data_IF_636432982686
#
_entry.id   IF_636432982686
#
_cell.length_a   1.000
_cell.length_b   1.000
_cell.length_c   1.000
_cell.angle_alpha   90.00
_cell.angle_beta   90.00
_cell.angle_gamma   90.00
#
_symmetry.space_group_name_H-M   'P 1'
#
loop_
_entity.id
_entity.type
_entity.pdbx_description
1 polymer ?
#
# COMPACT_ATOMS: atom_id res chain seq x y z
N UNK A 1 20.05 -3.14 -17.76
CA UNK A 1 19.00 -2.98 -17.72
C UNK A 1 18.20 -2.45 -18.60
N UNK A 2 17.32 -2.80 -19.32
CA UNK A 2 16.57 -2.14 -20.81
C UNK A 2 15.43 -1.48 -20.02
N UNK A 3 15.60 -0.28 -20.24
CA UNK A 3 14.58 0.58 -20.16
C UNK A 3 12.73 0.04 -20.60
N UNK A 4 13.03 -0.97 -21.83
CA UNK A 4 11.82 -1.31 -22.12
C UNK A 4 11.02 -2.74 -21.41
N UNK A 5 11.84 -3.27 -20.49
CA UNK A 5 11.25 -4.35 -19.77
C UNK A 5 10.78 -3.93 -17.73
N UNK A 6 11.16 -2.90 -17.58
CA UNK A 6 10.57 -1.97 -16.51
C UNK A 6 9.32 -1.46 -16.60
N UNK A 7 8.88 -0.78 -18.36
CA UNK A 7 7.83 0.28 -18.41
C UNK A 7 7.06 -0.92 -18.32
N UNK A 8 7.29 -2.42 -19.24
CA UNK A 8 5.77 -2.82 -19.46
C UNK A 8 5.49 -3.82 -18.41
N UNK A 9 6.29 -3.98 -17.61
CA UNK A 9 6.19 -4.60 -16.25
C UNK A 9 5.51 -3.68 -15.06
N UNK A 10 5.58 -2.34 -15.05
CA UNK A 10 4.33 -1.08 -14.54
C UNK A 10 3.53 -1.38 -15.06
N UNK A 11 3.25 -1.34 -16.54
CA UNK A 11 1.96 -1.29 -16.94
C UNK A 11 0.79 -2.54 -16.73
N UNK A 12 1.36 -3.46 -16.89
CA UNK A 12 0.97 -4.84 -16.91
C UNK A 12 0.19 -4.70 -15.21
N UNK A 13 1.51 -4.18 -14.05
CA UNK A 13 1.00 -4.42 -12.64
C UNK A 13 -0.13 -3.52 -12.56
N UNK A 14 0.22 -2.43 -13.16
CA UNK A 14 -0.85 -1.54 -12.94
C UNK A 14 -2.56 -1.73 -13.67
N UNK A 15 -2.43 -2.16 -14.68
CA UNK A 15 -3.57 -3.12 -15.54
C UNK A 15 -4.15 -4.03 -14.37
N UNK A 16 -3.89 -4.57 -13.61
CA UNK A 16 -4.07 -5.49 -12.48
C UNK A 16 -4.66 -4.96 -11.49
N UNK A 17 -3.71 -4.32 -11.03
CA UNK A 17 -4.52 -3.26 -9.97
C UNK A 17 -5.55 -2.50 -10.41
N UNK A 18 -6.13 -2.12 -11.47
CA UNK A 18 -7.38 -1.15 -11.60
C UNK A 18 -8.75 -2.14 -11.98
N UNK A 19 -7.70 -3.19 -12.17
CA UNK A 19 -8.78 -4.68 -12.59
C UNK A 19 -9.41 -5.08 -10.81
N UNK A 20 -8.53 -5.54 -9.90
CA UNK A 20 -8.73 -6.21 -8.67
C UNK A 20 -9.49 -4.88 -7.79
N UNK A 21 -9.67 -3.90 -8.29
CA UNK A 21 -10.38 -2.71 -7.53
C UNK A 21 -11.76 -1.81 -8.05
N UNK A 22 -12.09 -2.66 -9.59
CA UNK A 22 -12.84 -1.99 -10.01
C UNK A 22 -12.83 -0.63 -10.36
N UNK A 23 -11.61 0.16 -10.60
CA UNK A 23 -11.32 0.88 -11.38
C UNK A 23 -11.19 2.09 -10.30
N UNK A 24 -11.05 1.85 -8.89
CA UNK A 24 -10.98 2.97 -7.71
C UNK A 24 -9.51 3.26 -7.87
N UNK A 25 -8.19 2.48 -8.58
CA UNK A 25 -7.40 2.77 -8.64
C UNK A 25 -7.32 2.68 -10.11
N UNK A 26 -6.77 3.97 -11.14
CA UNK A 26 -6.43 3.94 -12.49
C UNK A 26 -5.31 4.89 -12.64
N UNK A 27 -4.46 4.43 -13.11
CA UNK A 27 -3.34 5.45 -13.56
C UNK A 27 -3.53 5.97 -14.71
N UNK A 28 -4.90 5.47 -15.39
CA UNK A 28 -4.55 6.40 -16.94
C UNK A 28 -6.31 7.17 -16.54
N UNK A 29 -6.39 7.61 -15.78
CA UNK A 29 -7.63 8.34 -15.63
C UNK A 29 -6.81 9.74 -15.14
N UNK A 30 -5.64 9.72 -15.56
CA UNK A 30 -4.78 11.54 -15.30
C UNK A 30 -4.98 12.46 -16.55
N UNK A 31 -4.51 14.02 -16.94
CA UNK A 31 -4.55 14.42 -17.39
C UNK A 31 -3.17 14.49 -17.91
N UNK A 32 -2.71 14.01 -19.42
CA UNK A 32 -1.30 13.48 -19.49
C UNK A 32 -1.52 12.12 -19.81
N UNK A 33 -2.34 11.54 -19.17
CA UNK A 33 -2.56 9.54 -19.98
C UNK A 33 -1.69 8.55 -18.78
N UNK A 34 -1.06 8.54 -18.44
CA UNK A 34 -0.37 7.68 -17.35
C UNK A 34 0.35 7.82 -16.30
N UNK A 35 -0.43 7.61 -15.05
CA UNK A 35 0.66 8.13 -13.37
C UNK A 35 0.62 6.24 -12.52
N UNK A 36 1.68 6.19 -12.88
CA UNK A 36 2.12 4.78 -12.08
C UNK A 36 2.11 5.25 -10.30
N UNK A 37 1.82 6.33 -9.87
CA UNK A 37 2.43 7.10 -8.57
C UNK A 37 2.40 6.53 -7.19
N UNK A 38 0.82 5.59 -7.75
CA UNK A 38 0.12 4.94 -6.61
C UNK A 38 0.59 3.81 -6.39
N UNK A 39 1.38 3.12 -6.83
CA UNK A 39 2.03 1.75 -7.32
C UNK A 39 3.47 1.96 -7.19
N UNK A 40 4.22 2.57 -7.70
CA UNK A 40 5.83 2.85 -7.79
C UNK A 40 6.59 2.34 -6.73
N UNK A 41 6.14 2.90 -5.95
CA UNK A 41 6.83 3.48 -4.22
C UNK A 41 6.75 1.52 -3.90
N UNK A 42 6.18 0.94 -3.36
CA UNK A 42 5.50 -0.61 -3.17
C UNK A 42 6.25 -1.24 -4.30
N UNK A 43 6.41 -1.16 -5.37
CA UNK A 43 7.34 -2.16 -6.28
C UNK A 43 8.47 -1.50 -6.49
N UNK A 44 9.20 -0.50 -6.05
CA UNK A 44 10.65 -0.22 -6.14
C UNK A 44 11.09 -0.75 -5.05
N UNK A 45 10.28 -0.68 -3.46
CA UNK A 45 10.46 -1.67 -2.22
C UNK A 45 11.06 -3.18 -2.65
N UNK A 46 10.07 -3.83 -3.28
CA UNK A 46 10.24 -5.32 -3.80
C UNK A 46 11.28 -5.07 -4.17
N UNK A 47 11.53 -4.44 -5.53
CA UNK A 47 12.77 -4.44 -6.40
C UNK A 47 13.90 -4.83 -6.18
N UNK A 48 14.30 -3.49 -4.73
CA UNK A 48 15.46 -3.10 -3.93
C UNK A 48 15.69 -4.43 -2.72
N UNK A 49 14.46 -5.17 -1.96
CA UNK A 49 14.21 -6.46 -1.28
C UNK A 49 14.62 -7.26 -2.10
N UNK A 50 14.49 -7.60 -2.84
CA UNK A 50 14.64 -9.25 -3.99
C UNK A 50 16.09 -9.00 -4.67
N UNK A 51 16.95 -7.73 -4.79
CA UNK A 51 17.72 -7.35 -5.35
C UNK A 51 19.44 -7.73 -3.89
N UNK A 52 18.41 -7.45 -2.80
CA UNK A 52 19.21 -7.67 -1.58
C UNK A 52 18.99 -9.11 -1.36
N UNK A 53 17.88 -9.89 -1.64
CA UNK A 53 17.63 -11.18 -1.30
C UNK A 53 18.94 -11.84 -2.43
N UNK A 54 18.71 -11.45 -3.20
CA UNK A 54 19.63 -12.31 -4.50
C UNK A 54 21.07 -12.24 -4.07
N UNK A 55 21.08 -10.76 -3.47
CA UNK A 55 22.77 -10.87 -2.65
C UNK A 55 23.07 -11.65 -1.66
N UNK A 56 22.10 -12.97 -0.76
CA UNK A 56 22.75 -13.06 0.19
C UNK A 56 21.87 -12.27 1.38
N UNK A 57 21.22 -11.31 1.15
CA UNK A 57 20.91 -11.17 2.73
C UNK A 57 19.42 -11.65 3.15
N UNK A 58 19.52 -11.93 4.32
CA UNK A 58 18.87 -13.00 4.78
C UNK A 58 17.47 -11.83 5.27
N UNK A 59 17.60 -10.73 6.14
CA UNK A 59 16.74 -10.28 6.95
C UNK A 59 17.05 -8.55 6.49
N UNK A 60 15.85 -7.97 5.98
CA UNK A 60 16.41 -6.64 5.65
C UNK A 60 14.96 -5.95 5.59
N UNK A 61 14.43 -4.83 5.75
CA UNK A 61 13.35 -3.63 5.78
C UNK A 61 14.13 -2.81 4.64
N UNK A 62 13.21 -2.42 3.17
CA UNK A 62 13.36 -1.88 2.86
C UNK A 62 12.28 -0.63 2.67
N UNK A 63 12.83 0.68 2.90
CA UNK A 63 11.55 1.78 3.19
C UNK A 63 11.54 2.65 2.18
N UNK A 64 10.30 2.60 1.27
CA UNK A 64 10.29 3.83 -0.21
C UNK A 64 9.46 4.53 0.51
N UNK A 65 9.86 5.81 1.01
CA UNK A 65 9.52 6.85 2.15
C UNK A 65 7.74 6.59 2.00
N UNK A 66 7.49 5.31 3.46
CA UNK A 66 6.90 4.78 3.97
C UNK A 66 5.89 3.28 3.40
N UNK A 67 6.22 3.14 2.27
CA UNK A 67 6.21 1.67 1.84
C UNK A 67 7.15 0.78 2.35
N UNK A 68 6.40 -0.36 2.99
CA UNK A 68 7.82 -1.09 3.18
C UNK A 68 8.11 -2.55 2.65
N UNK A 69 9.03 -3.11 2.46
CA UNK A 69 9.14 -4.35 1.72
C UNK A 69 10.33 -5.08 3.15
N UNK A 70 9.82 -6.34 3.44
CA UNK A 70 10.52 -7.25 4.68
C UNK A 70 10.38 -8.23 4.47
N UNK A 71 11.94 -8.71 5.01
CA UNK A 71 12.09 -9.58 4.77
C UNK A 71 12.77 -10.38 6.23
N UNK A 72 12.57 -11.44 6.41
CA UNK A 72 13.09 -12.72 7.34
C UNK A 72 13.04 -12.02 8.64
N UNK A 73 12.58 -10.75 9.13
CA UNK A 73 12.61 -10.05 10.51
C UNK A 73 13.92 -9.84 10.98
N UNK A 74 13.49 -9.30 12.29
CA UNK A 74 15.44 -8.58 13.18
C UNK A 74 15.91 -9.86 14.31
N UNK A 75 17.01 -9.84 14.50
CA UNK A 75 17.77 -10.59 15.81
C UNK A 75 17.60 -9.91 16.79
N UNK A 76 17.15 -10.55 17.51
CA UNK A 76 16.95 -10.49 18.98
C UNK A 76 18.33 -10.85 20.02
N UNK A 77 19.16 -10.27 19.65
CA UNK A 77 20.43 -10.36 20.55
C UNK A 77 20.74 -10.54 22.14
N UNK A 78 19.06 -10.29 22.79
CA UNK A 78 18.92 -10.68 23.90
C UNK A 78 18.29 -12.21 23.83
N UNK A 79 17.33 -12.18 23.31
CA UNK A 79 16.41 -13.50 23.45
C UNK A 79 17.08 -14.06 22.48
N UNK A 80 18.11 -14.29 21.60
CA UNK A 80 18.83 -14.69 20.85
C UNK A 80 18.51 -15.57 19.45
N UNK A 81 16.95 -15.39 19.27
CA UNK A 81 16.12 -15.63 18.07
C UNK A 81 15.69 -13.99 17.14
N UNK A 82 15.43 -14.67 15.80
CA UNK A 82 14.72 -13.83 14.63
C UNK A 82 13.20 -13.58 15.45
N UNK A 83 13.10 -12.72 15.77
CA UNK A 83 11.41 -12.06 15.64
C UNK A 83 10.98 -11.47 14.53
N UNK A 84 9.78 -11.36 13.87
CA UNK A 84 9.43 -10.51 12.73
C UNK A 84 9.28 -9.18 13.27
N UNK A 85 9.41 -8.12 11.98
CA UNK A 85 9.39 -6.95 11.92
C UNK A 85 8.04 -6.71 12.66
N UNK A 86 8.18 -5.28 13.72
CA UNK A 86 7.17 -4.48 14.50
C UNK A 86 6.84 -3.26 13.45
N UNK A 87 5.71 -3.48 12.77
CA UNK A 87 5.48 -2.28 12.23
C UNK A 87 4.27 -1.48 12.64
N UNK A 88 4.47 -0.49 13.32
CA UNK A 88 3.03 0.90 13.73
C UNK A 88 2.11 1.45 12.65
N UNK A 89 1.01 1.29 12.50
CA UNK A 89 -0.10 2.10 11.93
C UNK A 89 -0.14 3.77 12.74
N UNK A 90 0.13 4.89 12.42
CA UNK A 90 0.24 6.06 12.60
C UNK A 90 -1.94 6.35 12.87
N UNK A 91 -2.12 6.91 13.78
CA UNK A 91 -3.49 7.81 13.71
C UNK A 91 -3.32 8.71 12.58
N UNK A 92 -4.20 8.96 11.82
CA UNK A 92 -4.37 9.63 10.90
C UNK A 92 -4.43 11.34 11.05
N UNK A 93 -5.36 11.33 12.30
CA UNK A 93 -6.05 12.46 13.39
C UNK A 93 -4.94 12.90 14.21
N UNK A 94 -4.13 12.14 14.56
CA UNK A 94 -3.37 12.34 16.05
C UNK A 94 -1.32 11.39 15.45
N UNK A 95 -1.19 11.84 14.55
CA UNK A 95 0.71 11.48 14.59
C UNK A 95 1.15 11.16 15.47
N UNK A 96 1.42 11.26 16.45
CA UNK A 96 1.75 10.61 18.21
C UNK A 96 1.53 8.87 18.11
N UNK A 97 0.17 8.99 18.24
CA UNK A 97 -0.59 8.02 18.07
C UNK A 97 -0.14 6.52 16.92
N UNK A 98 -0.04 5.34 17.55
CA UNK A 98 0.08 4.26 16.67
C UNK A 98 -1.62 3.40 17.43
N UNK A 99 -2.56 3.10 16.33
CA UNK A 99 -3.83 2.42 16.17
C UNK A 99 -3.63 1.40 15.92
N UNK A 100 -2.78 0.85 15.17
CA UNK A 100 -2.70 -0.86 15.05
C UNK A 100 -0.84 -1.35 15.04
N UNK A 101 -0.52 -2.54 15.06
CA UNK A 101 0.79 -2.68 15.02
C UNK A 101 0.62 -4.39 14.33
N UNK A 102 1.11 -4.69 13.38
CA UNK A 102 1.71 -6.02 12.42
C UNK A 102 2.96 -6.50 12.67
N UNK A 103 2.81 -7.85 13.16
CA UNK A 103 4.35 -8.81 12.93
C UNK A 103 4.15 -9.21 11.96
N UNK A 104 5.50 -8.86 10.78
CA UNK A 104 5.43 -9.35 9.83
C UNK A 104 7.33 -9.27 9.65
N UNK A 105 7.54 -11.21 8.89
CA UNK A 105 8.70 -11.96 9.05
C UNK A 105 8.81 -11.42 7.41
N UNK A 106 8.28 -11.63 6.45
CA UNK A 106 8.32 -11.70 5.00
C UNK A 106 6.76 -10.98 4.44
N UNK A 107 6.87 -10.17 3.37
CA UNK A 107 6.39 -9.64 2.80
C UNK A 107 6.26 -8.06 2.69
N UNK A 108 4.73 -7.33 2.13
CA UNK A 108 4.67 -5.80 2.27
C UNK A 108 3.63 -5.46 3.23
N UNK A 109 3.74 -3.66 3.34
CA UNK A 109 3.22 -2.92 4.13
C UNK A 109 2.87 -1.39 3.51
N UNK A 110 2.16 -1.33 3.18
CA UNK A 110 1.68 0.30 2.42
C UNK A 110 0.68 0.79 2.93
N UNK A 111 0.80 2.01 3.45
CA UNK A 111 -0.23 3.34 3.88
C UNK A 111 -0.36 4.27 2.86
N UNK A 112 -1.72 4.64 2.37
CA UNK A 112 -2.22 5.86 1.90
C UNK A 112 -3.26 6.45 2.97
N UNK A 113 -2.77 7.84 2.65
CA UNK A 113 -3.50 8.40 4.00
C UNK A 113 -3.34 10.45 3.17
N UNK A 114 -4.83 10.70 3.58
CA UNK A 114 -4.83 12.61 3.54
C UNK A 114 -3.80 13.34 4.10
N UNK A 115 -2.95 13.14 5.13
CA UNK A 115 -1.97 13.72 6.21
C UNK A 115 -0.73 13.54 5.54
N UNK A 116 -0.10 12.85 4.28
CA UNK A 116 1.25 12.82 3.91
C UNK A 116 1.55 13.85 2.70
N UNK A 117 0.66 13.97 2.01
CA UNK A 117 0.46 14.88 1.02
C UNK A 117 -0.57 15.41 0.56
N UNK A 118 -1.86 16.27 1.54
CA UNK A 118 -2.55 16.70 1.49
C UNK A 118 -3.66 15.55 0.41
N UNK A 119 -5.16 16.58 -0.11
CA UNK A 119 -6.16 15.37 -0.97
C UNK A 119 -5.51 15.60 -2.14
N UNK A 120 -4.59 14.45 -2.34
CA UNK A 120 -4.14 14.43 -4.19
C UNK A 120 -4.63 13.34 -4.77
N UNK A 121 -4.91 12.47 -4.29
CA UNK A 121 -5.78 11.20 -4.76
C UNK A 121 -7.20 11.51 -5.38
N UNK A 122 -7.36 11.87 -6.43
CA UNK A 122 -8.59 11.61 -7.17
C UNK A 122 -9.29 10.67 -7.65
N UNK A 123 -10.64 10.60 -7.04
CA UNK A 123 -11.72 9.50 -7.72
C UNK A 123 -11.89 9.21 -8.98
N UNK A 124 -11.10 8.15 -10.00
CA UNK A 124 -11.42 8.27 -11.04
C UNK A 124 -12.81 8.44 -11.82
N UNK A 125 -13.76 7.76 -11.13
CA UNK A 125 -15.21 8.14 -11.51
C UNK A 125 -15.59 9.23 -11.91
N UNK A 126 -15.43 10.24 -10.80
CA UNK A 126 -15.97 11.70 -10.68
C UNK A 126 -15.03 12.56 -11.13
N UNK A 127 -13.55 12.58 -11.08
CA UNK A 127 -12.58 13.46 -11.57
C UNK A 127 -12.41 14.38 -9.57
N UNK A 128 -13.01 14.05 -8.86
CA UNK A 128 -12.96 15.02 -7.51
C UNK A 128 -11.68 14.06 -6.96
N UNK A 129 -11.65 14.92 -5.43
CA UNK A 129 -10.44 14.20 -4.59
C UNK A 129 -11.49 13.39 -3.77
N UNK A 130 -10.93 12.35 -3.49
CA UNK A 130 -11.26 10.69 -2.99
C UNK A 130 -11.48 11.58 -1.69
N UNK A 131 -12.50 10.73 -0.87
CA UNK A 131 -12.86 11.29 0.43
C UNK A 131 -13.83 9.53 0.94
N UNK A 132 -13.37 8.65 0.52
CA UNK A 132 -13.76 7.35 0.79
C UNK A 132 -13.25 7.20 2.51
N UNK A 133 -12.39 7.62 2.48
CA UNK A 133 -11.07 7.18 3.59
C UNK A 133 -10.54 8.32 4.36
N UNK A 134 -9.47 8.40 5.74
CA UNK A 134 -8.68 9.87 6.22
C UNK A 134 -7.17 8.91 5.57
N UNK A 135 -7.18 7.50 6.08
CA UNK A 135 -6.27 6.35 5.71
C UNK A 135 -6.64 4.50 5.09
N UNK A 136 -6.07 4.49 4.62
CA UNK A 136 -5.94 2.60 4.61
C UNK A 136 -4.62 2.70 4.50
N UNK A 137 -4.27 0.43 5.31
CA UNK A 137 -2.99 0.76 5.38
C UNK A 137 -3.76 -1.00 4.75
N UNK A 138 -2.69 -1.15 3.87
CA UNK A 138 -2.76 -2.84 3.00
C UNK A 138 -1.48 -3.59 3.42
N UNK A 139 -1.53 -4.66 3.74
CA UNK A 139 -0.33 -5.49 4.47
C UNK A 139 -0.49 -7.12 3.12
N UNK A 140 0.02 -7.54 2.62
CA UNK A 140 0.39 -8.60 2.12
C UNK A 140 1.93 -8.93 1.45
N UNK A 141 1.72 -9.96 0.36
CA UNK A 141 2.68 -10.25 -0.03
C UNK A 141 3.97 -9.79 -0.98
N UNK A 142 3.05 -8.83 -1.72
CA UNK A 142 3.94 -7.99 -3.08
C UNK A 142 3.65 -6.44 -2.51
N UNK A 143 4.72 -5.79 -2.48
CA UNK A 143 4.75 -4.31 -2.13
C UNK A 143 3.66 -3.73 -2.98
N UNK A 144 3.82 -3.76 -4.30
CA UNK A 144 3.42 -3.08 -5.49
C UNK A 144 1.50 -2.75 -5.42
N UNK A 145 1.19 -4.19 -4.88
CA UNK A 145 -0.46 -4.64 -4.94
C UNK A 145 -0.70 -3.81 -3.31
N UNK A 146 -0.14 -4.12 -2.22
CA UNK A 146 -0.50 -3.23 -1.49
C UNK A 146 -0.20 -1.71 -1.26
N UNK A 147 0.80 -1.04 -2.12
CA UNK A 147 0.94 0.16 -2.40
C UNK A 147 -0.73 0.96 -3.33
N UNK A 148 -1.04 0.18 -4.27
CA UNK A 148 -2.31 0.31 -5.48
C UNK A 148 -3.53 -0.26 -4.38
N UNK A 149 -3.79 -1.37 -3.68
CA UNK A 149 -4.88 -1.20 -3.50
C UNK A 149 -4.67 -0.17 -1.84
N UNK A 150 -3.78 0.14 -1.35
CA UNK A 150 -4.30 1.40 -0.17
C UNK A 150 -4.33 2.59 -0.98
N UNK A 151 -4.09 2.91 -2.46
CA UNK A 151 -4.60 4.15 -2.66
C UNK A 151 -6.04 3.89 -3.24
N UNK A 152 -6.32 2.70 -3.93
CA UNK A 152 -7.58 2.13 -4.04
C UNK A 152 -9.03 2.39 -3.04
N UNK A 153 -8.62 2.11 -2.15
CA UNK A 153 -9.25 1.92 -0.40
C UNK A 153 -9.18 3.69 -0.25
N UNK A 154 -8.74 4.63 -0.48
CA UNK A 154 -8.96 6.03 -0.38
C UNK A 154 -9.79 6.18 -0.93
N UNK A 155 -10.35 5.59 -2.15
CA UNK A 155 -11.58 5.94 -3.04
C UNK A 155 -13.09 5.30 -2.47
N UNK A 156 -12.82 4.02 -2.69
CA UNK A 156 -13.31 3.00 -2.09
C UNK A 156 -14.49 3.38 -1.00
N UNK A 157 -13.23 3.54 -0.14
CA UNK A 157 -13.75 3.72 1.72
C UNK A 157 -14.08 2.20 1.93
N UNK A 158 -15.72 2.22 2.71
CA UNK A 158 -15.99 0.54 3.47
C UNK A 158 -16.57 -0.18 2.08
N UNK A 159 -16.51 0.34 0.78
CA UNK A 159 -17.16 -0.48 -0.10
C UNK A 159 -16.53 -1.58 -0.64
N UNK A 160 -14.99 -0.77 -0.79
CA UNK A 160 -13.50 -1.91 -1.12
C UNK A 160 -13.37 -3.33 -0.28
N UNK A 161 -14.09 -3.62 0.79
CA UNK A 161 -13.69 -4.51 1.93
C UNK A 161 -14.33 -5.50 1.03
N UNK A 162 -14.91 -5.45 -0.56
CA UNK A 162 -15.23 -6.71 -1.25
C UNK A 162 -14.04 -7.15 -1.96
N UNK A 163 -13.36 -6.32 -2.57
CA UNK A 163 -12.14 -6.70 -3.29
C UNK A 163 -11.11 -7.64 -2.56
N UNK A 164 -11.02 -7.35 -1.15
CA UNK A 164 -10.25 -8.81 -0.40
C UNK A 164 -10.74 -10.06 -0.41
N UNK A 165 -12.02 -10.43 -0.72
CA UNK A 165 -12.96 -11.46 -1.12
C UNK A 165 -12.41 -12.29 -2.42
N UNK A 166 -11.18 -11.62 -3.25
CA UNK A 166 -11.07 -12.08 -4.70
C UNK A 166 -9.88 -13.36 -4.28
N UNK A 167 -9.42 -13.83 -4.79
CA UNK A 167 -8.65 -15.23 -5.17
C UNK A 167 -7.34 -14.63 -4.98
N UNK A 168 -7.10 -13.51 -5.75
CA UNK A 168 -5.61 -13.16 -6.27
C UNK A 168 -5.35 -11.98 -5.24
N UNK A 169 -6.31 -11.68 -3.80
CA UNK A 169 -5.68 -10.84 -2.64
C UNK A 169 -6.23 -11.61 -1.28
N UNK A 170 -5.77 -12.79 -1.69
CA UNK A 170 -5.98 -14.04 -0.50
C UNK A 170 -4.63 -13.82 0.28
N UNK A 171 -5.20 -13.69 1.74
CA UNK A 171 -3.58 -13.61 2.45
C UNK A 171 -3.18 -11.97 2.64
N UNK A 172 -3.98 -11.27 2.28
CA UNK A 172 -3.77 -9.16 2.10
C UNK A 172 -4.91 -9.10 2.96
N UNK A 173 -4.28 -8.25 4.44
CA UNK A 173 -4.89 -7.68 5.08
C UNK A 173 -5.35 -6.23 4.72
N UNK A 174 -6.96 -5.80 5.08
CA UNK A 174 -6.57 -4.24 5.19
C UNK A 174 -6.87 -3.82 6.20
N UNK A 175 -6.56 -2.91 6.46
CA UNK A 175 -6.92 -1.88 8.13
C UNK A 175 -7.28 0.31 7.58
N UNK A 176 -8.34 0.35 7.49
CA UNK A 176 -8.76 1.99 7.07
C UNK A 176 -9.45 2.64 8.45
N UNK A 177 -9.23 3.65 8.22
CA UNK A 177 -9.75 4.85 8.94
C UNK A 177 -10.72 5.64 8.21
N UNK A 178 -11.95 5.15 8.15
CA UNK A 178 -13.20 6.06 7.64
C UNK A 178 -13.38 7.53 8.01
N UNK A 179 -13.83 7.85 7.22
CA UNK A 179 -14.41 9.60 7.85
C UNK A 179 -16.02 9.26 8.28
N UNK A 180 -15.70 9.72 9.52
CA UNK A 180 -17.30 9.48 9.94
C UNK A 180 -18.43 10.44 8.89
N UNK A 181 -19.40 10.01 8.72
CA UNK A 181 -20.29 10.72 8.36
C UNK A 181 -20.69 11.96 9.51
N UNK A 182 -20.60 13.13 9.73
CA UNK A 182 -20.91 13.98 10.35
C UNK A 182 -22.75 14.22 10.21
N UNK A 183 -23.67 12.76 10.73
CA UNK A 183 -24.56 13.11 10.59
C UNK A 183 -24.87 14.67 11.62
N UNK A 184 -25.97 15.54 10.58
CA UNK A 184 -26.47 16.37 10.49
C UNK A 184 -27.55 16.37 11.73
N UNK A 185 -27.43 16.52 12.99
CA UNK A 185 -28.14 17.01 14.27
C UNK A 185 -28.58 18.25 13.48
N UNK A 186 -30.35 17.68 13.24
CA UNK A 186 -30.88 18.87 13.16
C UNK A 186 -31.74 19.11 14.18
#
# INVERSE_FOLDING_TARGET
WSSDVCSSDLWDLCAQAKWLSDGAFDPWAVEGGFDPSGLVKGWAADAASNILVAAGVQHCQVNAAGDLALRGGWFDSVAGVVKPWSIGVVNPDNRSEIVKVYEISDGAIATSGTYERGAHIVDPHSGMIAIGAKSATVVGADGWLCDAMATAVMVGGTDSAKWFGQPELAGYQLFGVIRQDRKSTR
#
